data_IF_797773288166
#
_entry.id   IF_797773288166
#
_cell.length_a   1.000
_cell.length_b   1.000
_cell.length_c   1.000
_cell.angle_alpha   90.00
_cell.angle_beta   90.00
_cell.angle_gamma   90.00
#
_symmetry.space_group_name_H-M   'P 1'
#
loop_
_entity.id
_entity.type
_entity.pdbx_description
1 polymer ?
#
# COMPACT_ATOMS: atom_id res chain seq x y z
N UNK A 1 -9.32 28.48 9.55
CA UNK A 1 -8.43 28.29 8.07
C UNK A 1 -7.97 26.59 8.27
N UNK A 2 -7.05 26.58 9.26
CA UNK A 2 -6.40 24.93 9.38
C UNK A 2 -7.18 23.82 9.87
N UNK A 3 -8.61 24.33 10.17
CA UNK A 3 -9.42 22.63 10.42
C UNK A 3 -10.01 21.81 8.81
N UNK A 4 -10.56 22.99 7.82
CA UNK A 4 -10.77 22.59 6.33
C UNK A 4 -9.56 21.49 5.93
N UNK A 5 -8.37 21.70 5.88
CA UNK A 5 -7.27 21.02 5.32
C UNK A 5 -6.56 20.07 6.21
N UNK A 6 -7.03 20.05 7.27
CA UNK A 6 -6.79 18.79 8.35
C UNK A 6 -7.96 17.83 7.74
N UNK A 7 -8.89 17.82 7.73
CA UNK A 7 -10.13 17.27 6.68
C UNK A 7 -10.14 16.85 5.88
N UNK A 8 -9.49 17.57 4.55
CA UNK A 8 -9.11 17.07 3.80
C UNK A 8 -8.06 16.09 3.60
N UNK A 9 -7.31 16.50 4.40
CA UNK A 9 -5.78 15.21 4.65
C UNK A 9 -5.86 14.14 4.83
N UNK A 10 -7.19 14.12 6.08
CA UNK A 10 -7.75 12.84 6.80
C UNK A 10 -8.26 11.86 5.89
N UNK A 11 -9.20 12.62 4.97
CA UNK A 11 -9.78 12.23 3.74
C UNK A 11 -8.83 10.78 2.69
N UNK A 12 -8.24 11.78 2.34
CA UNK A 12 -6.94 11.86 0.93
C UNK A 12 -6.67 10.67 1.76
N UNK A 13 -5.74 10.39 3.28
CA UNK A 13 -5.17 9.57 3.77
C UNK A 13 -5.87 8.18 3.72
N UNK A 14 -7.30 8.75 4.28
CA UNK A 14 -8.40 7.28 4.24
C UNK A 14 -9.21 6.63 2.66
N UNK A 15 -8.90 7.43 2.02
CA UNK A 15 -9.21 7.34 0.31
C UNK A 15 -8.16 6.44 0.16
N UNK A 16 -6.85 7.01 0.35
CA UNK A 16 -5.38 5.94 -0.27
C UNK A 16 -5.44 5.00 0.72
N UNK A 17 -5.54 4.67 1.94
CA UNK A 17 -5.74 3.73 2.59
C UNK A 17 -6.57 2.43 2.18
N UNK A 18 -8.17 2.59 1.75
CA UNK A 18 -8.96 1.66 1.26
C UNK A 18 -8.22 1.84 -0.24
N UNK A 19 -7.69 2.17 -1.22
CA UNK A 19 -7.13 1.85 -2.30
C UNK A 19 -5.96 1.22 -2.30
N UNK A 20 -5.01 0.93 -1.03
CA UNK A 20 -4.32 0.09 -1.13
C UNK A 20 -4.70 -1.25 -0.85
N UNK A 21 -5.65 -1.28 0.18
CA UNK A 21 -6.14 -2.39 -0.02
C UNK A 21 -7.12 -3.59 -0.61
N UNK A 22 -7.63 -2.70 -1.78
CA UNK A 22 -7.93 -2.93 -3.04
C UNK A 22 -7.20 -3.71 -4.04
N UNK A 23 -6.12 -3.28 -3.97
CA UNK A 23 -4.74 -3.73 -5.05
C UNK A 23 -4.24 -4.91 -4.42
N UNK A 24 -4.23 -5.21 -2.81
CA UNK A 24 -3.42 -6.14 -1.72
C UNK A 24 -4.52 -7.35 -2.25
N UNK A 25 -5.72 -6.87 -2.15
CA UNK A 25 -7.13 -8.13 -2.42
C UNK A 25 -6.82 -8.89 -4.01
N UNK A 26 -6.66 -7.33 -4.97
CA UNK A 26 -6.42 -7.91 -6.21
C UNK A 26 -5.16 -8.76 -6.57
N UNK A 27 -4.18 -8.79 -5.76
CA UNK A 27 -2.81 -9.58 -6.41
C UNK A 27 -2.88 -10.70 -4.85
N UNK A 28 -3.71 -11.63 -5.74
CA UNK A 28 -3.67 -12.89 -5.06
C UNK A 28 -2.12 -13.95 -4.57
N UNK A 29 -1.37 -13.59 -5.69
CA UNK A 29 -0.36 -14.23 -5.19
C UNK A 29 0.63 -13.71 -5.02
N UNK A 30 1.85 -14.49 -4.27
CA UNK A 30 2.93 -13.46 -3.40
C UNK A 30 3.82 -13.09 -4.93
N UNK A 31 3.73 -13.69 -5.51
CA UNK A 31 4.48 -13.67 -6.92
C UNK A 31 4.23 -12.45 -7.51
N UNK A 32 2.78 -12.32 -7.84
CA UNK A 32 2.10 -11.58 -8.23
C UNK A 32 2.21 -9.67 -7.60
N UNK A 33 2.21 -9.90 -6.03
CA UNK A 33 2.50 -8.85 -5.36
C UNK A 33 3.50 -8.27 -4.98
N UNK A 34 4.97 -8.90 -5.49
CA UNK A 34 6.47 -8.61 -5.36
C UNK A 34 6.40 -7.77 -7.19
N UNK A 35 5.81 -9.05 -8.28
CA UNK A 35 6.13 -8.29 -9.46
C UNK A 35 5.68 -6.77 -9.32
N UNK A 36 4.19 -6.41 -8.97
CA UNK A 36 3.62 -5.28 -8.79
C UNK A 36 4.15 -4.08 -7.82
N UNK A 37 4.64 -4.30 -7.43
CA UNK A 37 5.33 -3.92 -6.21
C UNK A 37 6.62 -3.20 -6.75
N UNK A 38 7.20 -3.75 -7.54
CA UNK A 38 8.87 -3.90 -8.65
C UNK A 38 8.28 -2.82 -9.46
N UNK A 39 7.09 -2.87 -10.12
CA UNK A 39 6.71 -1.80 -11.28
C UNK A 39 6.51 -0.81 -10.70
N UNK A 40 5.89 -0.08 -9.46
CA UNK A 40 5.87 0.63 -8.82
C UNK A 40 7.30 1.14 -7.83
N UNK A 41 8.19 0.94 -8.52
CA UNK A 41 9.53 1.75 -7.93
C UNK A 41 9.60 1.21 -6.73
N UNK A 42 9.04 0.16 -6.04
CA UNK A 42 9.58 -0.31 -4.46
C UNK A 42 10.93 -1.51 -4.88
N UNK A 43 11.83 -0.94 -3.85
CA UNK A 43 13.00 -2.03 -4.08
C UNK A 43 12.78 -3.45 -3.97
N UNK A 44 14.02 -4.53 -4.92
CA UNK A 44 13.65 -5.26 -4.94
C UNK A 44 13.21 -6.30 -2.95
N UNK A 45 14.05 -5.86 -2.37
CA UNK A 45 14.47 -6.66 -1.01
C UNK A 45 13.51 -6.49 -0.40
N UNK A 46 12.54 -4.94 -0.71
CA UNK A 46 11.45 -4.49 0.12
C UNK A 46 10.35 -4.77 -0.37
N UNK A 47 9.94 -5.02 -1.64
CA UNK A 47 8.98 -5.66 -2.52
C UNK A 47 8.83 -7.09 -2.21
N UNK A 48 9.98 -8.19 -1.96
CA UNK A 48 9.66 -8.90 -1.95
C UNK A 48 9.24 -9.44 -0.12
N UNK A 49 10.16 -8.47 0.90
CA UNK A 49 9.66 -8.27 2.02
C UNK A 49 7.85 -8.06 2.43
N UNK A 50 7.22 -7.37 1.28
CA UNK A 50 6.41 -7.06 2.30
C UNK A 50 5.25 -7.83 1.21
N UNK A 51 5.58 -8.44 -0.12
CA UNK A 51 4.95 -9.62 -0.74
C UNK A 51 4.86 -10.57 -0.26
N UNK A 52 5.43 -11.71 0.51
CA UNK A 52 5.67 -12.75 0.90
C UNK A 52 4.76 -12.36 2.49
N UNK A 53 4.49 -11.69 2.41
CA UNK A 53 3.83 -11.65 4.32
C UNK A 53 2.59 -12.43 4.02
N UNK A 54 2.20 -12.85 5.02
CA UNK A 54 1.03 -14.03 5.10
C UNK A 54 -0.27 -12.90 5.98
N UNK A 55 0.07 -11.56 6.19
CA UNK A 55 -0.57 -10.44 7.18
C UNK A 55 -1.29 -10.48 6.02
N UNK A 56 -2.69 -9.81 6.42
CA UNK A 56 -3.85 -9.39 5.88
C UNK A 56 -3.56 -7.77 5.47
N UNK A 57 -4.66 -8.06 4.77
CA UNK A 57 -4.46 -6.11 3.73
C UNK A 57 -4.49 -4.82 4.57
N UNK A 58 -5.17 -4.88 5.90
CA UNK A 58 -5.11 -4.02 7.06
C UNK A 58 -3.62 -3.87 7.28
N UNK A 59 -3.33 -4.81 7.55
CA UNK A 59 -1.86 -4.35 8.24
C UNK A 59 -0.61 -3.97 7.73
N UNK A 60 -1.19 -4.83 5.80
CA UNK A 60 -0.07 -4.82 4.76
C UNK A 60 -0.28 -3.17 4.46
N UNK A 61 -1.66 -2.17 4.32
CA UNK A 61 -1.57 -1.15 3.59
C UNK A 61 -0.49 -0.10 4.79
N UNK A 62 -0.14 -0.05 5.79
CA UNK A 62 0.80 1.02 6.59
C UNK A 62 1.75 -0.11 6.26
N UNK A 63 2.86 -0.59 5.50
CA UNK A 63 3.67 -1.21 5.14
C UNK A 63 4.55 -0.07 4.46
N UNK A 64 5.89 0.33 4.60
CA UNK A 64 6.59 0.83 4.12
C UNK A 64 6.99 0.55 2.54
N UNK A 65 6.46 -0.39 1.75
CA UNK A 65 6.52 -0.68 0.28
C UNK A 65 5.22 -0.57 -0.07
N UNK A 66 4.31 -0.27 0.44
CA UNK A 66 3.44 -0.08 0.08
C UNK A 66 2.95 1.18 0.00
N UNK A 67 3.22 1.89 0.97
CA UNK A 67 3.47 3.54 1.08
C UNK A 67 4.51 4.27 0.28
N UNK A 68 5.18 3.49 -0.15
CA UNK A 68 6.26 3.86 -1.79
C UNK A 68 5.40 3.74 -2.89
N UNK A 69 4.51 2.55 -2.99
CA UNK A 69 3.95 1.71 -4.25
C UNK A 69 3.02 2.73 -4.61
N UNK A 70 2.33 2.93 -3.53
CA UNK A 70 0.84 3.95 -3.66
C UNK A 70 0.88 4.99 -2.72
N UNK A 71 2.02 5.68 -2.64
CA UNK A 71 2.57 6.60 -2.04
C UNK A 71 2.13 8.21 -1.95
#
# INVERSE_FOLDING_TARGET
IANAYQLTVDLDHWIRRRIRMCYWRQWRKPRTKVRSLMKLGVSERLAIACGITSKGPCRSSKTKGINIALG
#
